data_IF_838855155302
#
_entry.id   IF_838855155302
#
_cell.length_a   1.000
_cell.length_b   1.000
_cell.length_c   1.000
_cell.angle_alpha   90.00
_cell.angle_beta   90.00
_cell.angle_gamma   90.00
#
_symmetry.space_group_name_H-M   'P 1'
#
loop_
_entity.id
_entity.type
_entity.pdbx_description
1 polymer ?
#
# COMPACT_ATOMS: atom_id res chain seq x y z
N UNK A 1 11.19 -17.51 18.19
CA UNK A 1 10.39 -16.59 17.84
C UNK A 1 11.11 -16.16 16.36
N UNK A 2 10.63 -16.16 15.51
CA UNK A 2 11.10 -16.22 14.01
C UNK A 2 11.46 -14.16 13.88
N UNK A 3 12.02 -13.78 13.24
CA UNK A 3 11.92 -12.02 13.12
C UNK A 3 10.84 -11.90 12.74
N UNK A 4 10.03 -12.56 11.77
CA UNK A 4 8.76 -11.94 11.17
C UNK A 4 7.51 -12.17 11.50
N UNK A 5 7.66 -13.21 12.95
CA UNK A 5 6.91 -13.37 13.54
C UNK A 5 6.78 -12.11 14.79
N UNK A 6 8.40 -11.76 15.11
CA UNK A 6 7.78 -10.41 15.93
C UNK A 6 7.49 -9.17 15.05
N UNK A 7 8.10 -8.82 13.74
CA UNK A 7 7.65 -8.10 12.68
C UNK A 7 5.80 -8.16 12.89
N UNK A 8 5.01 -8.75 12.49
CA UNK A 8 4.31 -9.11 12.02
C UNK A 8 3.26 -9.01 13.70
N UNK A 9 3.49 -9.42 14.93
CA UNK A 9 2.98 -8.58 16.25
C UNK A 9 3.15 -7.70 16.08
N UNK A 10 4.47 -7.06 15.80
CA UNK A 10 4.64 -5.48 15.92
C UNK A 10 3.17 -4.40 14.96
N UNK A 11 3.15 -4.84 13.84
CA UNK A 11 2.51 -4.28 13.31
C UNK A 11 1.04 -4.24 13.97
N UNK A 12 1.15 -5.54 14.06
CA UNK A 12 -0.98 -5.71 14.83
C UNK A 12 -0.78 -4.96 16.07
N UNK A 13 0.17 -5.16 17.23
CA UNK A 13 -0.06 -4.04 17.83
C UNK A 13 -0.20 -2.74 18.09
N UNK A 14 0.72 -2.23 16.11
CA UNK A 14 0.89 -1.03 16.03
C UNK A 14 -0.55 -0.34 15.51
N UNK A 15 -0.88 -1.05 14.85
CA UNK A 15 -2.76 -0.99 14.47
C UNK A 15 -3.94 -0.97 15.51
N UNK A 16 -3.53 -1.81 16.21
CA UNK A 16 -4.63 -1.82 17.74
C UNK A 16 -4.27 -0.55 18.70
N UNK A 17 -3.28 0.05 18.35
CA UNK A 17 -2.86 0.92 18.85
C UNK A 17 -2.77 2.74 18.46
N UNK A 18 -3.21 2.84 17.43
CA UNK A 18 -2.92 3.72 16.57
C UNK A 18 -3.47 4.97 17.53
N UNK A 19 -4.58 5.27 18.06
CA UNK A 19 -5.23 6.00 19.25
C UNK A 19 -4.71 6.19 20.13
N UNK A 20 -3.81 5.46 20.75
CA UNK A 20 -3.08 5.44 22.12
C UNK A 20 -1.83 5.94 22.47
N UNK A 21 -1.27 6.80 20.92
CA UNK A 21 0.08 7.28 21.19
C UNK A 21 1.62 6.36 21.18
N UNK A 22 0.88 4.94 21.33
CA UNK A 22 2.32 4.16 21.30
C UNK A 22 3.35 4.87 20.93
N UNK A 23 4.52 4.71 21.30
CA UNK A 23 5.96 4.89 20.97
C UNK A 23 6.51 3.15 20.67
N UNK A 24 7.80 3.93 19.41
CA UNK A 24 8.34 2.79 19.05
C UNK A 24 9.25 1.82 20.32
N UNK A 25 9.42 2.36 21.51
CA UNK A 25 9.80 1.51 22.40
C UNK A 25 8.89 0.71 23.54
N UNK A 26 7.40 0.85 23.14
CA UNK A 26 6.34 0.26 24.30
C UNK A 26 6.31 -1.13 23.18
N UNK A 27 6.36 -0.51 21.82
CA UNK A 27 6.16 -1.74 20.88
C UNK A 27 7.50 -2.58 20.86
N UNK A 28 8.45 -2.16 20.79
CA UNK A 28 9.65 -3.19 20.95
C UNK A 28 9.61 -4.01 22.62
N UNK A 29 9.02 -3.13 23.61
CA UNK A 29 8.83 -4.24 24.46
C UNK A 29 7.71 -4.93 24.59
N UNK A 30 6.61 -4.65 24.13
CA UNK A 30 5.69 -5.79 23.64
C UNK A 30 6.17 -7.23 23.11
N UNK A 31 6.76 -6.94 22.25
CA UNK A 31 7.25 -7.91 21.30
C UNK A 31 8.50 -8.79 21.91
N UNK A 32 8.64 -8.26 23.21
CA UNK A 32 10.04 -9.13 23.51
C UNK A 32 11.22 -9.09 22.95
N UNK A 33 11.34 -7.77 22.20
CA UNK A 33 12.67 -7.62 21.16
C UNK A 33 13.28 -6.03 21.26
N UNK A 34 14.79 -6.13 21.23
CA UNK A 34 14.89 -4.63 21.37
C UNK A 34 15.01 -3.72 20.22
N UNK A 35 14.79 -2.66 20.93
CA UNK A 35 14.60 -1.30 20.18
C UNK A 35 15.18 -0.90 18.91
N UNK A 36 16.84 -1.03 19.09
CA UNK A 36 17.46 -0.99 17.79
C UNK A 36 17.61 -2.09 16.99
N UNK A 37 17.14 -3.39 17.29
CA UNK A 37 16.81 -4.43 16.10
C UNK A 37 15.64 -4.20 15.55
N UNK A 38 14.15 -4.06 16.43
CA UNK A 38 13.37 -3.34 15.55
C UNK A 38 13.34 -2.44 14.60
N UNK A 39 14.39 -1.67 15.10
CA UNK A 39 14.37 -0.17 13.89
C UNK A 39 14.88 -0.48 12.98
N UNK A 40 15.59 -1.43 12.89
CA UNK A 40 16.95 -2.05 11.98
C UNK A 40 15.75 -2.67 10.82
N UNK A 41 15.22 -3.59 11.12
CA UNK A 41 13.83 -4.67 10.95
C UNK A 41 13.00 -3.84 10.02
N UNK A 42 12.48 -2.57 10.53
CA UNK A 42 11.62 -1.62 10.00
C UNK A 42 12.31 -1.34 8.47
N UNK A 43 13.68 -0.53 9.01
CA UNK A 43 14.45 0.18 7.80
C UNK A 43 14.34 -1.08 6.90
N UNK A 44 14.58 -2.18 7.65
CA UNK A 44 15.29 -3.06 6.07
C UNK A 44 13.90 -3.82 5.34
N UNK A 45 12.80 -4.04 6.08
CA UNK A 45 11.75 -4.60 5.17
C UNK A 45 10.88 -3.46 5.21
N UNK A 46 10.88 -2.24 5.11
CA UNK A 46 10.14 -1.47 4.40
C UNK A 46 10.43 0.13 4.43
N UNK A 47 11.81 -0.19 4.24
CA UNK A 47 12.57 1.22 4.46
C UNK A 47 12.06 2.42 4.52
N UNK A 48 10.97 2.13 6.23
CA UNK A 48 10.95 3.44 6.56
C UNK A 48 11.11 3.31 8.37
N UNK A 49 11.08 4.11 8.94
CA UNK A 49 11.44 4.05 10.71
C UNK A 49 10.06 3.49 11.14
N UNK A 50 10.63 3.12 11.80
CA UNK A 50 9.03 2.46 12.81
C UNK A 50 8.35 3.66 13.23
N UNK A 51 8.95 4.59 13.45
CA UNK A 51 8.34 6.19 14.05
C UNK A 51 7.34 7.06 12.81
N UNK A 52 8.06 6.47 11.55
CA UNK A 52 7.49 7.47 9.76
C UNK A 52 5.60 6.12 9.57
N UNK A 53 6.31 4.98 10.03
CA UNK A 53 5.51 4.26 9.77
C UNK A 53 3.62 4.61 10.97
N UNK A 54 4.05 4.49 12.32
CA UNK A 54 3.37 5.20 13.24
C UNK A 54 2.73 6.23 12.64
N UNK A 55 3.40 7.27 12.03
CA UNK A 55 2.79 8.64 11.48
C UNK A 55 1.84 8.62 10.19
N UNK A 56 2.19 7.79 9.40
CA UNK A 56 1.45 7.86 8.77
C UNK A 56 0.44 7.06 8.17
N UNK A 57 0.16 5.99 9.10
CA UNK A 57 -0.62 5.02 9.40
C UNK A 57 -1.95 5.91 10.24
N UNK A 58 -1.04 6.67 11.25
CA UNK A 58 -2.14 7.65 11.77
C UNK A 58 -2.97 8.58 11.47
N UNK A 59 -2.42 9.31 10.56
CA UNK A 59 -2.59 10.54 9.58
C UNK A 59 -3.84 10.08 8.55
N UNK A 60 -3.49 8.53 7.97
CA UNK A 60 -3.85 7.85 7.29
C UNK A 60 -5.33 7.57 7.84
N UNK A 61 -6.18 7.17 8.92
CA UNK A 61 -6.66 6.95 9.86
C UNK A 61 -7.88 7.93 10.05
N UNK A 62 -6.79 8.97 10.55
CA UNK A 62 -7.10 10.79 10.65
C UNK A 62 -7.90 11.15 9.62
N UNK A 63 -7.83 10.88 8.73
CA UNK A 63 -8.30 11.40 7.03
C UNK A 63 -9.67 10.61 7.01
N UNK A 64 -9.42 9.26 7.12
CA UNK A 64 -10.80 8.56 7.25
C UNK A 64 -11.58 9.08 8.29
N UNK A 65 -11.30 9.53 9.26
CA UNK A 65 -12.46 10.30 9.92
C UNK A 65 -12.87 11.57 10.12
N UNK A 66 -11.86 12.12 9.43
CA UNK A 66 -12.20 13.62 8.78
C UNK A 66 -13.65 13.52 7.85
N UNK A 67 -13.41 12.68 7.57
CA UNK A 67 -14.64 11.99 6.02
C UNK A 67 -16.11 11.98 6.87
N UNK A 68 -15.70 10.63 7.38
CA UNK A 68 -16.85 9.92 7.91
C UNK A 68 -17.53 10.42 9.23
N UNK A 69 -16.96 11.74 10.08
CA UNK A 69 -17.47 11.99 11.14
C UNK A 69 -17.30 13.54 11.24
N UNK A 70 -18.29 14.01 12.14
CA UNK A 70 -18.43 15.57 12.22
C UNK A 70 -17.67 16.20 13.56
N UNK A 71 -16.86 14.97 13.52
CA UNK A 71 -15.89 15.27 15.30
C UNK A 71 -14.90 16.81 14.96
N UNK A 72 -14.03 17.26 15.33
CA UNK A 72 -13.59 18.49 15.12
C UNK A 72 -12.36 18.47 14.78
N UNK A 73 -11.49 18.92 14.04
CA UNK A 73 -10.12 18.46 13.21
C UNK A 73 -9.10 18.16 14.50
N UNK A 74 -9.63 19.11 15.82
CA UNK A 74 -9.23 19.10 17.11
C UNK A 74 -9.01 17.76 18.14
N UNK A 75 -10.56 17.13 17.92
CA UNK A 75 -10.50 16.22 18.58
C UNK A 75 -9.77 15.10 17.93
N UNK A 76 -9.88 14.93 16.49
CA UNK A 76 -9.52 13.98 15.75
C UNK A 76 -7.81 14.06 16.23
N UNK A 77 -7.47 14.94 15.72
CA UNK A 77 -5.49 15.69 16.09
C UNK A 77 -4.90 15.00 17.72
N UNK A 78 -5.98 15.12 18.58
CA UNK A 78 -5.78 14.57 19.78
C UNK A 78 -6.10 12.51 20.44
N UNK A 79 -7.32 12.35 19.27
CA UNK A 79 -7.47 11.31 19.39
C UNK A 79 -6.63 10.13 18.75
N UNK A 80 -5.76 10.97 17.63
CA UNK A 80 -4.54 10.47 16.77
C UNK A 80 -3.13 10.54 17.84
N UNK A 81 -3.31 11.16 18.53
CA UNK A 81 -2.10 11.72 19.72
C UNK A 81 -0.83 12.84 19.52
N UNK A 82 -1.49 13.60 18.93
CA UNK A 82 -1.15 14.70 18.41
C UNK A 82 -1.32 15.40 19.43
N UNK A 83 -0.21 16.57 20.37
CA UNK A 83 -0.58 17.56 21.00
C UNK A 83 -0.54 18.52 20.54
N UNK A 84 -1.28 19.18 19.17
CA UNK A 84 -1.51 20.22 18.91
C UNK A 84 -1.92 20.27 17.61
N UNK A 85 -2.82 21.18 17.16
CA UNK A 85 -3.83 21.51 15.88
C UNK A 85 -2.96 22.06 15.24
N UNK A 86 -1.85 22.60 15.42
CA UNK A 86 -0.92 22.82 14.19
C UNK A 86 0.37 21.45 14.09
N UNK A 87 0.68 20.79 15.15
CA UNK A 87 1.40 19.83 14.77
C UNK A 87 0.75 18.90 13.52
N UNK A 88 -0.81 18.51 14.16
CA UNK A 88 -1.28 17.79 13.38
C UNK A 88 -1.55 18.33 11.74
N UNK A 89 -2.02 19.27 12.00
CA UNK A 89 -2.45 20.14 10.06
C UNK A 89 -0.98 19.98 9.63
N UNK A 90 0.31 20.26 10.17
CA UNK A 90 1.87 19.84 9.31
C UNK A 90 2.17 18.85 9.07
N UNK A 91 1.79 17.77 9.97
CA UNK A 91 1.65 16.71 9.45
C UNK A 91 0.95 15.81 8.20
N UNK A 92 -0.28 16.49 8.39
CA UNK A 92 -1.46 15.97 7.17
C UNK A 92 -1.05 16.80 6.26
N UNK A 93 -0.81 17.90 6.12
CA UNK A 93 -0.55 18.39 5.10
C UNK A 93 0.96 18.11 4.21
N UNK A 94 1.66 17.54 4.85
CA UNK A 94 2.77 17.07 4.41
C UNK A 94 2.46 16.09 3.70
N UNK A 95 1.31 15.05 4.08
CA UNK A 95 1.53 13.68 3.59
C UNK A 95 -0.01 13.81 2.64
N UNK A 96 -0.56 14.82 2.69
CA UNK A 96 -2.10 14.83 2.09
C UNK A 96 -2.00 15.89 1.09
N UNK A 97 -1.00 16.86 0.97
CA UNK A 97 -0.51 18.16 0.01
C UNK A 97 -1.70 18.82 0.37
N UNK A 98 -2.72 18.77 1.35
CA UNK A 98 -4.05 19.76 1.70
C UNK A 98 -3.87 19.85 3.01
N UNK A 99 -4.27 21.03 3.69
CA UNK A 99 -5.06 21.16 5.55
C UNK A 99 -6.03 20.16 5.24
N UNK A 100 -6.34 19.74 6.86
CA UNK A 100 -7.64 18.75 7.08
C UNK A 100 -9.05 19.21 6.88
N UNK A 101 -9.06 20.59 7.44
CA UNK A 101 -10.19 21.49 6.80
C UNK A 101 -10.37 21.71 5.48
N UNK A 102 -9.21 21.31 4.42
CA UNK A 102 -9.81 21.43 3.18
C UNK A 102 -10.39 20.35 2.49
N UNK A 103 -9.31 19.12 3.26
CA UNK A 103 -9.49 17.73 2.97
C UNK A 103 -11.00 17.38 2.79
N UNK A 104 -11.46 17.43 4.56
CA UNK A 104 -12.84 17.40 4.74
C UNK A 104 -13.89 17.88 3.49
N UNK A 105 -13.85 19.01 2.99
CA UNK A 105 -15.21 19.95 2.21
C UNK A 105 -14.67 19.34 0.23
N UNK A 106 -13.78 18.51 0.51
CA UNK A 106 -13.05 18.48 -1.41
C UNK A 106 -13.05 17.05 -1.21
N UNK A 107 -12.73 16.01 -0.47
CA UNK A 107 -11.99 14.91 -0.55
C UNK A 107 -13.14 13.02 -0.31
N UNK A 108 -13.11 12.75 -1.22
CA UNK A 108 -13.46 11.20 -0.80
C UNK A 108 -11.91 10.51 -0.28
N UNK A 109 -11.80 9.46 0.53
CA UNK A 109 -10.67 9.10 1.08
C UNK A 109 -10.40 8.27 0.32
N UNK A 110 -8.55 7.90 0.13
CA UNK A 110 -7.94 6.63 -0.70
C UNK A 110 -7.00 6.97 0.77
N UNK A 111 -6.76 5.90 1.09
CA UNK A 111 -6.28 4.54 1.97
C UNK A 111 -4.82 4.62 1.23
N UNK A 112 -3.98 5.91 1.27
CA UNK A 112 -2.30 5.93 0.93
C UNK A 112 -1.37 4.93 1.29
N UNK A 113 -2.07 4.90 2.67
CA UNK A 113 -1.02 3.72 3.35
C UNK A 113 -2.04 3.16 4.16
N UNK A 114 -2.20 1.90 3.62
CA UNK A 114 -2.52 0.83 4.33
C UNK A 114 -2.05 0.20 5.15
N UNK A 115 -2.87 -0.87 6.32
CA UNK A 115 -1.96 -1.67 7.19
C UNK A 115 -1.03 -2.58 6.19
N UNK A 116 0.23 -2.52 6.78
CA UNK A 116 1.41 -3.40 6.29
C UNK A 116 0.76 -4.84 6.83
N UNK A 117 0.59 -6.13 6.91
CA UNK A 117 0.48 -7.11 7.52
C UNK A 117 -0.80 -7.82 6.82
N UNK A 118 -0.98 -8.95 7.61
CA UNK A 118 -1.53 -10.85 7.15
C UNK A 118 -2.89 -9.99 6.08
N UNK A 119 -3.10 -10.53 4.85
CA UNK A 119 -3.94 -10.31 3.65
C UNK A 119 -5.31 -10.08 4.25
N UNK A 120 -5.41 -9.34 4.03
CA UNK A 120 -7.45 -8.49 4.37
C UNK A 120 -7.95 -9.67 3.29
N UNK A 121 -8.96 -10.37 3.54
CA UNK A 121 -9.59 -11.32 2.31
C UNK A 121 -10.42 -10.04 1.57
N UNK A 122 -10.15 -10.23 0.37
CA UNK A 122 -10.91 -9.06 -0.98
C UNK A 122 -12.38 -9.74 -0.63
N UNK A 123 -13.32 -9.02 -0.81
CA UNK A 123 -14.43 -10.10 -1.48
C UNK A 123 -14.89 -9.40 -3.02
N UNK A 124 -15.31 -10.07 -3.91
CA UNK A 124 -16.13 -9.70 -4.56
C UNK A 124 -17.23 -8.35 -4.38
N UNK A 125 -18.20 -8.01 -5.22
CA UNK A 125 -18.74 -7.01 -5.66
C UNK A 125 -20.69 -8.16 -4.96
N UNK A 126 -20.28 -9.44 -4.82
CA UNK A 126 -20.98 -10.19 -4.92
C UNK A 126 -20.86 -11.17 -3.52
N UNK A 127 -19.56 -10.88 -2.38
CA UNK A 127 -19.50 -11.56 -1.66
C UNK A 127 -18.30 -12.59 -1.54
N UNK A 128 -18.08 -13.03 -2.72
CA UNK A 128 -17.14 -14.31 -3.22
C UNK A 128 -15.68 -13.72 -2.80
N UNK A 129 -14.94 -14.51 -1.72
CA UNK A 129 -13.48 -14.29 -1.56
C UNK A 129 -12.79 -14.36 -2.80
N UNK A 130 -12.42 -13.60 -3.22
CA UNK A 130 -11.29 -13.41 -4.19
C UNK A 130 -10.19 -13.72 -3.89
N UNK A 131 -9.78 -15.27 -4.16
CA UNK A 131 -8.70 -15.86 -4.23
C UNK A 131 -7.46 -15.03 -4.71
N UNK A 132 -7.27 -14.09 -3.84
CA UNK A 132 -6.04 -13.55 -4.52
C UNK A 132 -4.64 -14.49 -4.25
N UNK A 133 -3.53 -14.54 -4.70
CA UNK A 133 -2.93 -14.67 -4.52
C UNK A 133 -1.75 -14.28 -3.53
N UNK A 134 -2.10 -12.79 -3.18
CA UNK A 134 -2.01 -11.57 -2.23
C UNK A 134 -2.06 -12.32 -0.60
N UNK A 135 -1.43 -13.55 -0.42
CA UNK A 135 -1.22 -13.39 0.28
C UNK A 135 0.61 -13.22 1.47
N UNK A 136 0.58 -12.06 1.87
CA UNK A 136 1.13 -11.00 2.11
C UNK A 136 1.75 -11.79 3.63
N UNK A 137 2.52 -12.68 3.50
CA UNK A 137 3.32 -12.33 5.19
C UNK A 137 4.69 -12.28 4.65
N UNK A 138 4.93 -10.68 5.65
CA UNK A 138 6.44 -9.88 5.14
C UNK A 138 7.59 -10.98 5.14
N UNK A 139 7.62 -11.71 6.02
CA UNK A 139 8.49 -13.02 6.31
C UNK A 139 8.64 -13.59 4.42
N UNK A 140 7.64 -13.86 4.22
CA UNK A 140 7.47 -14.86 3.13
C UNK A 140 8.23 -14.38 1.74
N UNK A 141 7.80 -12.45 1.73
CA UNK A 141 8.18 -11.57 1.08
C UNK A 141 9.58 -11.72 0.61
N UNK A 142 10.19 -11.17 1.92
CA UNK A 142 11.94 -10.95 1.54
C UNK A 142 12.46 -12.55 1.40
N UNK A 143 12.30 -13.27 1.57
CA UNK A 143 12.68 -14.77 1.31
C UNK A 143 12.20 -14.30 0.27
N UNK A 144 11.00 -14.60 -0.49
CA UNK A 144 10.41 -15.21 -1.84
C UNK A 144 11.24 -13.68 -2.91
N UNK A 145 11.65 -12.53 -2.52
CA UNK A 145 12.65 -11.65 -3.25
C UNK A 145 14.04 -11.86 -3.45
N UNK A 146 14.31 -12.38 -2.04
CA UNK A 146 15.96 -13.05 -2.12
C UNK A 146 16.07 -14.52 -2.83
N UNK A 147 14.94 -15.40 -3.34
CA UNK A 147 15.26 -16.42 -3.96
C UNK A 147 15.06 -15.86 -5.79
N UNK A 148 14.48 -14.72 -5.52
CA UNK A 148 14.72 -14.34 -6.81
C UNK A 148 15.48 -13.26 -7.47
N UNK A 149 16.57 -13.31 -7.03
CA UNK A 149 17.45 -12.39 -7.35
C UNK A 149 18.15 -12.35 -8.62
N UNK A 150 18.66 -11.47 -9.29
CA UNK A 150 18.70 -11.11 -11.02
C UNK A 150 16.99 -11.78 -11.83
N UNK A 151 15.77 -11.65 -11.23
CA UNK A 151 14.66 -12.32 -11.54
C UNK A 151 14.06 -10.59 -11.92
N UNK A 152 12.43 -10.55 -12.33
CA UNK A 152 12.26 -9.20 -13.06
C UNK A 152 10.77 -9.13 -11.76
N UNK A 153 10.47 -7.95 -11.46
CA UNK A 153 9.44 -7.31 -10.66
C UNK A 153 8.53 -6.45 -11.87
N UNK A 154 7.02 -6.59 -12.28
CA UNK A 154 6.41 -5.74 -12.44
C UNK A 154 5.40 -4.76 -11.73
N UNK A 155 5.44 -3.46 -11.91
CA UNK A 155 5.28 -2.78 -11.07
C UNK A 155 3.87 -1.83 -11.74
N UNK A 156 2.37 -2.35 -11.41
CA UNK A 156 1.52 -1.90 -11.51
C UNK A 156 0.99 -0.48 -11.07
N UNK A 157 0.50 0.63 -11.62
CA UNK A 157 -0.01 2.14 -10.98
C UNK A 157 -1.33 2.08 -11.43
N UNK A 158 -2.64 2.03 -10.91
CA UNK A 158 -3.55 2.61 -11.69
C UNK A 158 -4.14 3.99 -11.52
N UNK A 159 -4.84 3.88 -12.96
CA UNK A 159 -5.19 5.31 -13.28
C UNK A 159 -6.27 5.85 -12.30
N UNK A 160 -6.08 7.07 -11.89
CA UNK A 160 -7.49 7.91 -11.76
C UNK A 160 -8.11 7.61 -10.19
N UNK A 161 -7.90 6.41 -9.38
CA UNK A 161 -8.28 6.02 -8.60
C UNK A 161 -9.36 7.13 -7.39
N UNK A 162 -8.48 8.05 -7.62
CA UNK A 162 -9.01 9.41 -6.53
C UNK A 162 -9.95 9.96 -7.24
N UNK A 163 -10.43 9.91 -8.73
CA UNK A 163 -11.19 10.41 -9.24
C UNK A 163 -12.34 9.38 -9.35
N UNK A 164 -12.35 8.24 -9.43
CA UNK A 164 -13.32 7.09 -9.35
C UNK A 164 -14.42 7.35 -7.76
N UNK A 165 -13.31 7.48 -6.87
CA UNK A 165 -14.24 7.47 -5.14
C UNK A 165 -14.19 8.57 -5.46
N UNK A 166 -13.94 9.94 -5.76
CA UNK A 166 -14.66 11.38 -6.20
C UNK A 166 -16.23 11.15 -6.51
N UNK A 167 -16.23 10.82 -7.81
CA UNK A 167 -17.29 10.70 -8.53
C UNK A 167 -18.45 9.79 -8.59
N UNK A 168 -17.59 8.29 -7.95
CA UNK A 168 -18.58 7.20 -7.68
C UNK A 168 -18.63 6.35 -6.24
N UNK A 169 -17.90 7.02 -5.77
CA UNK A 169 -18.06 6.84 -3.76
C UNK A 169 -16.52 5.67 -3.94
N UNK A 170 -16.45 5.29 -2.57
CA UNK A 170 -15.19 4.52 -1.89
C UNK A 170 -15.72 3.19 -2.42
N UNK A 171 -16.77 2.67 -2.36
CA UNK A 171 -17.53 1.17 -2.88
C UNK A 171 -16.77 1.27 -4.19
N UNK A 172 -16.69 2.15 -5.28
CA UNK A 172 -16.60 2.16 -6.72
C UNK A 172 -15.02 2.03 -6.64
N UNK A 173 -14.52 2.88 -5.90
CA UNK A 173 -12.49 2.90 -5.87
C UNK A 173 -12.23 0.88 -5.35
N UNK A 174 -12.80 0.48 -4.50
CA UNK A 174 -12.93 -0.70 -3.74
C UNK A 174 -12.61 -1.76 -4.49
N UNK A 175 -13.88 -1.68 -5.40
CA UNK A 175 -14.10 -2.47 -6.98
C UNK A 175 -13.27 -1.81 -8.02
N UNK A 176 -12.64 -0.82 -8.23
CA UNK A 176 -11.90 -0.55 -9.10
C UNK A 176 -10.23 -1.40 -8.73
N UNK A 177 -10.00 -1.24 -7.24
CA UNK A 177 -8.77 -2.11 -7.04
C UNK A 177 -8.78 -3.52 -7.08
N UNK A 178 -10.11 -3.96 -6.70
CA UNK A 178 -10.16 -5.67 -6.70
C UNK A 178 -10.20 -6.09 -8.28
N UNK A 179 -10.58 -5.54 -9.41
CA UNK A 179 -10.76 -5.52 -10.64
C UNK A 179 -9.10 -5.50 -11.21
N UNK A 180 -8.30 -4.40 -10.40
CA UNK A 180 -6.87 -4.77 -10.91
C UNK A 180 -6.53 -5.67 -10.59
N UNK A 181 -6.51 -6.08 -9.05
CA UNK A 181 -5.91 -7.57 -8.45
C UNK A 181 -6.15 -8.55 -9.60
N UNK A 182 -7.53 -8.98 -9.58
CA UNK A 182 -8.25 -9.55 -10.52
C UNK A 182 -7.50 -10.01 -11.97
N UNK A 183 -7.22 -8.81 -12.83
CA UNK A 183 -6.48 -8.30 -13.93
C UNK A 183 -4.98 -8.97 -14.03
N UNK A 184 -4.65 -8.38 -12.91
CA UNK A 184 -2.90 -9.01 -12.76
C UNK A 184 -2.77 -10.55 -12.38
N UNK A 185 -3.29 -10.60 -11.21
CA UNK A 185 -3.48 -12.28 -10.90
C UNK A 185 -4.15 -13.43 -11.94
N UNK A 186 -4.98 -12.95 -12.30
CA UNK A 186 -5.51 -13.84 -13.77
C UNK A 186 -4.56 -13.94 -14.53
N UNK A 187 -3.66 -13.32 -15.31
CA UNK A 187 -2.68 -13.35 -15.75
C UNK A 187 -1.15 -13.37 -15.44
N UNK A 188 -0.97 -13.24 -14.32
CA UNK A 188 0.59 -14.12 -13.83
C UNK A 188 0.49 -15.70 -13.86
N UNK A 189 1.94 -16.10 -13.38
CA UNK A 189 2.37 -17.79 -13.63
C UNK A 189 1.78 -17.90 -11.89
N UNK A 190 1.94 -18.98 -11.52
CA UNK A 190 1.40 -19.71 -10.39
C UNK A 190 2.75 -19.47 -9.07
N UNK A 191 4.20 -19.49 -10.12
CA UNK A 191 5.33 -18.47 -8.98
C UNK A 191 5.61 -17.71 -8.87
N UNK A 192 4.14 -16.71 -9.21
CA UNK A 192 4.64 -15.09 -9.22
C UNK A 192 3.96 -14.80 -7.53
N UNK A 193 4.29 -13.46 -7.14
CA UNK A 193 3.82 -13.13 -6.24
C UNK A 193 3.26 -11.95 -6.53
N UNK A 194 1.69 -11.76 -6.28
CA UNK A 194 1.02 -10.26 -6.48
C UNK A 194 1.20 -9.54 -5.31
N UNK A 195 1.76 -8.36 -4.88
CA UNK A 195 1.78 -7.77 -3.74
C UNK A 195 0.93 -6.11 -3.57
N UNK A 196 -0.51 -5.62 -3.14
CA UNK A 196 -0.48 -4.24 -3.04
C UNK A 196 0.30 -3.59 -1.92
N UNK A 197 1.21 -2.60 -2.38
CA UNK A 197 2.20 -1.42 -1.39
C UNK A 197 1.57 -0.22 -1.45
N UNK A 198 0.37 0.11 -2.32
CA UNK A 198 -0.04 1.58 -1.98
C UNK A 198 -1.73 1.79 -2.29
N UNK A 199 -2.15 2.86 -2.15
CA UNK A 199 -3.68 2.74 -2.50
C UNK A 199 -3.89 2.27 -4.32
N UNK A 200 -3.05 2.12 -4.91
CA UNK A 200 -3.44 2.22 -6.76
C UNK A 200 -2.14 1.68 -6.93
N UNK A 201 -1.44 1.06 -6.27
CA UNK A 201 0.39 0.82 -6.56
C UNK A 201 0.33 -1.13 -6.01
N UNK A 202 0.09 -1.51 -6.82
CA UNK A 202 0.65 -2.93 -6.85
C UNK A 202 2.43 -3.77 -7.62
N UNK A 203 2.34 -4.75 -7.10
CA UNK A 203 3.81 -5.64 -7.46
C UNK A 203 3.51 -6.54 -7.51
N UNK A 204 3.99 -7.09 -9.07
CA UNK A 204 4.07 -8.47 -9.42
C UNK A 204 5.33 -8.92 -9.21
N UNK A 205 5.92 -10.00 -7.82
CA UNK A 205 7.10 -10.56 -8.39
C UNK A 205 7.41 -11.81 -9.06
N UNK A 206 7.53 -11.57 -10.66
CA UNK A 206 7.86 -12.83 -11.21
C UNK A 206 9.12 -13.83 -11.49
N UNK A 207 9.20 -15.11 -12.05
CA UNK A 207 10.13 -15.85 -12.47
C UNK A 207 10.87 -15.61 -13.45
N UNK A 208 10.59 -14.46 -14.25
CA UNK A 208 11.63 -14.10 -15.23
C UNK A 208 12.42 -13.77 -15.23
N UNK A 209 13.48 -14.18 -16.33
CA UNK A 209 14.92 -14.39 -16.24
C UNK A 209 15.24 -13.14 -17.54
N UNK A 210 14.33 -12.67 -18.06
CA UNK A 210 14.96 -11.66 -19.27
C UNK A 210 13.45 -10.31 -18.92
N UNK A 211 14.00 -9.39 -19.42
CA UNK A 211 13.34 -7.69 -19.21
C UNK A 211 11.91 -8.20 -20.14
N UNK A 212 12.25 -8.42 -21.22
CA UNK A 212 11.47 -8.98 -22.45
C UNK A 212 10.04 -9.81 -22.01
N UNK A 213 10.61 -10.89 -21.49
CA UNK A 213 9.68 -11.65 -21.01
C UNK A 213 8.42 -10.85 -19.50
N UNK A 214 9.03 -10.17 -19.08
CA UNK A 214 8.65 -9.09 -17.90
C UNK A 214 7.66 -8.28 -18.67
N UNK A 215 7.93 -7.71 -19.46
CA UNK A 215 7.50 -7.41 -20.28
C UNK A 215 6.15 -7.30 -20.96
N UNK A 216 6.25 -8.60 -21.66
CA UNK A 216 5.48 -9.30 -22.39
C UNK A 216 4.09 -9.24 -21.58
N UNK A 217 4.37 -9.99 -20.21
CA UNK A 217 3.58 -10.16 -18.94
C UNK A 217 2.81 -9.13 -18.86
N UNK A 218 3.62 -7.90 -18.39
CA UNK A 218 2.79 -6.78 -18.47
C UNK A 218 2.00 -5.94 -19.60
N UNK A 219 2.39 -6.59 -20.68
CA UNK A 219 1.51 -5.98 -21.94
C UNK A 219 0.07 -7.23 -21.72
N UNK A 220 0.05 -7.96 -21.60
CA UNK A 220 -0.82 -8.72 -21.47
C UNK A 220 -2.33 -8.84 -20.56
N UNK A 221 -1.74 -8.27 -19.11
CA UNK A 221 -2.46 -7.18 -18.52
C UNK A 221 -2.90 -5.97 -18.83
N UNK A 222 -2.06 -5.17 -19.48
CA UNK A 222 -1.89 -3.86 -19.62
C UNK A 222 -3.14 -3.67 -21.37
N UNK A 223 -3.61 -5.24 -21.69
CA UNK A 223 -4.42 -5.44 -22.78
C UNK A 223 -5.78 -5.24 -22.30
N UNK A 224 -5.39 -5.09 -21.23
CA UNK A 224 -7.28 -5.47 -20.46
C UNK A 224 -8.12 -3.84 -19.87
N UNK A 225 -6.77 -2.91 -19.91
CA UNK A 225 -6.88 -1.53 -19.77
C UNK A 225 -8.23 -1.08 -20.39
N UNK A 226 -8.99 0.29 -20.19
CA UNK A 226 -10.29 0.34 -20.90
C UNK A 226 -11.87 -0.35 -20.63
N UNK A 227 -11.53 -1.22 -19.95
CA UNK A 227 -12.39 -2.52 -19.56
C UNK A 227 -13.84 -2.16 -18.19
N UNK A 228 -14.96 -2.06 -18.88
CA UNK A 228 -15.68 -1.20 -17.82
C UNK A 228 -15.97 -1.91 -16.87
N UNK A 229 -16.05 -1.67 -15.51
CA UNK A 229 -16.32 -2.65 -14.31
C UNK A 229 -17.84 -1.83 -13.71
N UNK A 230 -18.29 -2.34 -12.89
CA UNK A 230 -19.47 -2.05 -12.49
C UNK A 230 -19.74 -1.90 -10.87
N UNK A 231 -19.72 -0.90 -10.54
CA UNK A 231 -20.31 -0.88 -8.99
C UNK A 231 -21.25 -0.16 -8.77
N UNK A 232 -22.52 -0.89 -8.47
CA UNK A 232 -24.01 -1.10 -7.76
C UNK A 232 -24.60 -0.47 -9.16
N UNK A 233 -25.03 0.53 -9.37
CA UNK A 233 -25.88 1.57 -10.67
C UNK A 233 -24.56 2.12 -11.65
N UNK A 234 -23.43 1.95 -11.29
CA UNK A 234 -22.02 2.92 -11.57
C UNK A 234 -21.61 1.82 -12.61
N UNK A 235 -21.01 2.66 -13.84
CA UNK A 235 -20.43 1.96 -14.96
C UNK A 235 -18.78 2.84 -15.40
N UNK A 236 -18.14 2.39 -14.67
CA UNK A 236 -16.55 3.24 -15.07
C UNK A 236 -15.23 2.52 -15.70
N UNK A 237 -14.47 2.99 -16.03
CA UNK A 237 -13.37 2.34 -16.92
C UNK A 237 -11.98 2.14 -15.47
N UNK A 238 -11.56 1.09 -15.78
CA UNK A 238 -10.58 0.87 -14.91
C UNK A 238 -9.08 0.64 -16.03
N UNK A 239 -8.16 1.71 -15.58
CA UNK A 239 -6.92 1.16 -16.38
C UNK A 239 -5.59 0.87 -15.61
N UNK A 240 -4.49 0.68 -16.01
CA UNK A 240 -3.13 0.59 -15.18
C UNK A 240 -2.16 1.05 -16.00
N UNK A 241 -1.05 1.42 -15.79
CA UNK A 241 0.42 1.84 -16.11
C UNK A 241 1.11 0.00 -15.43
N UNK A 242 2.24 0.20 -16.24
CA UNK A 242 3.32 -1.06 -15.51
C UNK A 242 4.60 -0.80 -16.25
N UNK A 243 5.57 -0.65 -15.06
CA UNK A 243 7.21 -0.49 -15.19
C UNK A 243 7.64 -2.15 -15.10
N UNK A 244 9.30 -2.16 -15.51
CA UNK A 244 9.34 -3.66 -15.20
C UNK A 244 10.73 -3.39 -14.75
N UNK A 245 11.18 -3.71 -13.79
CA UNK A 245 12.79 -3.75 -12.89
C UNK A 245 13.39 -4.90 -12.43
N UNK A 246 14.47 -4.87 -12.84
CA UNK A 246 15.24 -6.41 -12.10
C UNK A 246 15.88 -6.12 -10.45
N UNK A 247 15.18 -7.42 -10.15
CA UNK A 247 15.89 -7.24 -8.54
C UNK A 247 17.17 -7.69 -8.94
N UNK A 248 18.01 -6.54 -7.93
CA UNK A 248 19.48 -6.96 -7.50
C UNK A 248 20.13 -7.75 -7.60
N UNK A 249 20.99 -8.34 -8.04
CA UNK A 249 21.81 -9.37 -7.82
C UNK A 249 22.38 -9.84 -6.74
N UNK A 250 22.99 -8.73 -6.34
CA UNK A 250 23.53 -8.79 -4.67
C UNK A 250 23.15 -7.42 -3.94
N UNK A 251 23.90 -7.66 -2.79
CA UNK A 251 23.59 -6.24 -1.97
C UNK A 251 22.52 -6.44 -1.37
N UNK A 252 22.07 -5.32 -0.64
CA UNK A 252 20.81 -5.35 0.18
C UNK A 252 19.78 -4.71 -1.11
N UNK A 253 18.33 -5.82 -0.44
CA UNK A 253 17.22 -5.36 -1.60
C UNK A 253 16.32 -4.18 -0.78
N UNK A 254 16.61 -2.85 -1.37
CA UNK A 254 16.02 -1.85 -0.89
C UNK A 254 14.85 -1.41 -1.69
N UNK A 255 13.91 -2.17 -0.92
CA UNK A 255 12.51 -1.52 -1.54
C UNK A 255 11.96 -0.51 -2.47
N UNK A 256 12.51 0.40 -1.28
CA UNK A 256 12.37 2.18 -1.79
C UNK A 256 12.95 2.07 -3.25
N UNK A 257 14.02 1.46 -3.43
CA UNK A 257 14.61 2.13 -5.12
C UNK A 257 14.24 0.59 -5.96
N UNK A 258 13.55 -0.12 -5.59
CA UNK A 258 12.86 -0.80 -6.30
C UNK A 258 11.53 -0.28 -6.90
N UNK A 259 11.31 0.57 -5.64
CA UNK A 259 9.81 1.42 -5.92
C UNK A 259 9.67 2.73 -6.92
N UNK A 260 10.85 3.42 -6.25
CA UNK A 260 11.14 4.78 -6.30
C UNK A 260 11.48 4.64 -7.80
N UNK A 261 12.43 3.85 -8.59
CA UNK A 261 12.41 3.64 -9.82
C UNK A 261 11.56 3.52 -11.27
N UNK A 262 10.49 2.81 -10.31
CA UNK A 262 8.55 2.83 -11.09
C UNK A 262 8.08 4.16 -11.34
N UNK A 263 8.03 4.41 -9.64
CA UNK A 263 7.35 5.99 -9.68
C UNK A 263 7.78 6.99 -10.18
N UNK A 264 9.02 7.07 -10.85
CA UNK A 264 10.00 8.09 -11.95
C UNK A 264 9.67 7.34 -13.23
N UNK A 265 9.66 6.14 -13.63
CA UNK A 265 9.73 5.72 -15.24
C UNK A 265 8.12 5.70 -15.30
N UNK A 266 7.21 5.74 -14.70
CA UNK A 266 5.83 6.27 -14.80
C UNK A 266 5.13 6.84 -14.89
N UNK A 267 6.00 8.69 -14.58
CA UNK A 267 5.29 9.95 -14.80
C UNK A 267 6.07 10.38 -16.31
N UNK A 268 4.50 10.49 -16.88
CA UNK A 268 5.36 11.20 -18.09
C UNK A 268 6.43 12.76 -18.22
N UNK A 269 7.17 12.22 -18.54
CA UNK A 269 8.16 13.56 -18.87
C UNK A 269 7.51 14.44 -19.20
N UNK A 270 7.83 15.61 -18.53
CA UNK A 270 6.62 16.31 -18.45
C UNK A 270 6.74 17.39 -19.79
N UNK A 271 5.22 17.88 -20.24
CA UNK A 271 5.24 18.89 -21.22
C UNK A 271 4.13 19.63 -20.00
#
# INVERSE_FOLDING_TARGET
MNKFEILSQALDYIEENLCRGVTPEECAEKCCYSLSNMQKMFRCVFHLGISDYFSRRRITMAARELIDTDETVLDIAVKYGYNSHEVFTRAFTRLWGVTPAAFRKSSSFSEIYPKLGRSERLFDGKGNEIMSSVRFDVSHLYDFITERRGKYVICFDMYHLMYINDTYGMAAGDVAISECLRRIDSNSDDDSLLIRIGGDEFILITDCSEKAEAEKQAERILALNGGIVRSGSNEFEVSMRAGCEKIPESGNIRYNELFDSFIIAGRPSGK
#
